data_IF_265490205789
#
_entry.id   IF_265490205789
#
_cell.length_a   1.000
_cell.length_b   1.000
_cell.length_c   1.000
_cell.angle_alpha   90.00
_cell.angle_beta   90.00
_cell.angle_gamma   90.00
#
_symmetry.space_group_name_H-M   'P 1'
#
loop_
_entity.id
_entity.type
_entity.pdbx_description
1 polymer ?
#
# COMPACT_ATOMS: atom_id res chain seq x y z
N UNK A 1 7.38 1.38 -3.61
CA UNK A 1 6.50 2.02 -4.66
C UNK A 1 5.11 1.00 -5.46
N UNK A 2 4.63 0.17 -4.99
CA UNK A 2 3.49 -0.59 -5.98
C UNK A 2 2.22 -0.94 -4.95
N UNK A 3 2.51 -0.29 -4.24
CA UNK A 3 0.61 -0.67 -2.86
C UNK A 3 -0.38 -0.06 -4.23
N UNK A 4 -1.38 -1.02 -3.40
CA UNK A 4 -2.47 0.01 -4.22
C UNK A 4 -3.20 0.94 -2.81
N UNK A 5 -3.50 1.99 -3.30
CA UNK A 5 -3.91 3.39 -2.71
C UNK A 5 -5.36 4.02 -2.56
N UNK A 6 -5.96 3.00 -4.04
CA UNK A 6 -7.28 3.54 -4.29
C UNK A 6 -7.30 4.80 -5.20
N UNK A 7 -6.30 5.75 -5.42
CA UNK A 7 -5.85 6.79 -6.23
C UNK A 7 -5.62 6.33 -7.40
N UNK A 8 -6.76 6.38 -8.47
CA UNK A 8 -6.51 6.04 -9.55
C UNK A 8 -5.42 6.73 -10.29
N UNK A 9 -5.07 7.62 -9.92
CA UNK A 9 -3.26 8.55 -10.71
C UNK A 9 -1.91 8.30 -10.25
N UNK A 10 -2.36 7.21 -9.44
CA UNK A 10 -1.11 6.58 -8.40
C UNK A 10 -1.07 4.76 -8.80
N UNK A 11 -2.47 4.19 -9.02
CA UNK A 11 -2.44 3.29 -8.70
C UNK A 11 -2.19 2.75 -10.14
N UNK A 12 -1.96 1.69 -10.81
CA UNK A 12 -1.63 0.80 -11.79
C UNK A 12 -2.63 0.60 -12.31
N UNK A 13 -3.39 0.78 -13.72
CA UNK A 13 -4.40 -0.05 -14.54
C UNK A 13 -4.81 -1.17 -14.01
N UNK A 14 -5.85 -1.86 -14.36
CA UNK A 14 -6.28 -3.13 -14.07
C UNK A 14 -4.92 -4.36 -14.53
N UNK A 15 -4.43 -4.19 -15.89
CA UNK A 15 -3.99 -4.80 -17.02
C UNK A 15 -2.66 -5.30 -16.71
N UNK A 16 -1.96 -4.03 -16.23
CA UNK A 16 -0.88 -4.12 -15.74
C UNK A 16 -0.66 -4.01 -14.20
N UNK A 17 -1.18 -4.05 -13.25
CA UNK A 17 -1.93 -4.85 -11.94
C UNK A 17 -1.40 -6.25 -12.16
N UNK A 18 -2.49 -6.84 -12.92
CA UNK A 18 -2.29 -8.72 -13.04
C UNK A 18 -1.28 -8.77 -13.56
N UNK A 19 -0.82 -8.28 -14.49
CA UNK A 19 0.53 -8.87 -14.68
C UNK A 19 1.51 -8.91 -13.89
N UNK A 20 1.66 -7.98 -12.84
CA UNK A 20 3.14 -7.72 -11.43
C UNK A 20 2.50 -8.87 -10.85
N UNK A 21 1.14 -9.27 -10.59
CA UNK A 21 0.30 -10.62 -9.85
C UNK A 21 0.83 -11.61 -10.27
N UNK A 22 0.51 -11.78 -11.79
CA UNK A 22 0.89 -13.12 -11.91
C UNK A 22 2.54 -13.32 -11.93
N UNK A 23 3.25 -12.42 -12.05
CA UNK A 23 4.50 -12.18 -12.17
C UNK A 23 5.44 -12.56 -10.95
N UNK A 24 4.71 -12.18 -9.13
CA UNK A 24 4.78 -12.26 -8.16
C UNK A 24 4.51 -13.51 -7.96
N UNK A 25 3.26 -14.15 -8.19
CA UNK A 25 3.30 -15.40 -8.04
C UNK A 25 3.73 -16.88 -8.79
N UNK A 26 4.93 -16.30 -9.97
CA UNK A 26 5.36 -17.41 -10.42
C UNK A 26 6.66 -17.42 -9.80
N UNK A 27 6.80 -16.25 -9.04
CA UNK A 27 8.49 -15.95 -8.48
C UNK A 27 8.31 -16.62 -6.60
N UNK A 28 7.04 -17.17 -6.20
CA UNK A 28 6.63 -18.05 -5.24
C UNK A 28 6.63 -16.97 -3.87
N UNK A 29 6.04 -15.65 -4.28
CA UNK A 29 5.34 -14.46 -3.64
C UNK A 29 4.68 -15.26 -2.34
N UNK A 30 4.49 -14.72 -1.24
CA UNK A 30 3.14 -15.01 -0.32
C UNK A 30 2.19 -14.38 -0.57
N UNK A 31 1.08 -14.74 0.47
CA UNK A 31 0.20 -13.85 0.21
C UNK A 31 0.24 -12.71 0.77
N UNK A 32 0.83 -12.10 1.80
CA UNK A 32 1.37 -10.76 2.50
C UNK A 32 2.04 -9.96 1.36
N UNK A 33 2.61 -10.70 0.66
CA UNK A 33 3.61 -9.54 0.10
C UNK A 33 2.69 -9.22 -0.96
N UNK A 34 1.74 -10.20 -1.77
CA UNK A 34 0.51 -10.00 -2.55
C UNK A 34 -1.08 -9.10 -2.29
N UNK A 35 -0.59 -8.67 -0.89
CA UNK A 35 -2.20 -8.20 -0.38
C UNK A 35 -1.37 -6.71 -1.08
N UNK A 36 -0.30 -6.13 -0.53
CA UNK A 36 0.31 -4.87 -0.67
C UNK A 36 -0.28 -4.62 -1.95
N UNK A 37 0.10 -5.39 -3.16
CA UNK A 37 -0.46 -4.39 -4.62
C UNK A 37 -1.78 -4.58 -5.17
N UNK A 38 -2.79 -6.24 -4.45
CA UNK A 38 -3.81 -6.46 -5.11
C UNK A 38 -5.28 -5.22 -4.63
N UNK A 39 -4.68 -4.97 -2.62
CA UNK A 39 -5.63 -4.30 -2.07
C UNK A 39 -5.22 -3.29 -1.53
N UNK A 40 -6.76 -2.07 -0.71
CA UNK A 40 -6.05 -0.99 -0.80
C UNK A 40 -5.74 -1.32 0.88
N UNK A 41 -5.04 -1.00 1.46
CA UNK A 41 -4.30 -1.76 2.42
C UNK A 41 -4.57 -0.13 3.82
N UNK A 42 -5.29 0.31 4.78
CA UNK A 42 -5.25 1.34 5.53
C UNK A 42 -4.37 0.60 6.28
N UNK A 43 -3.03 1.97 5.97
CA UNK A 43 -2.28 2.04 7.14
C UNK A 43 -2.13 2.25 8.59
N UNK A 44 -2.12 1.08 9.14
CA UNK A 44 -2.27 0.60 10.44
C UNK A 44 -0.98 1.44 11.17
N UNK A 45 -1.97 2.03 12.44
CA UNK A 45 -1.22 2.98 13.02
C UNK A 45 0.10 2.60 13.69
N UNK A 46 0.51 1.24 13.70
CA UNK A 46 2.02 0.94 13.79
C UNK A 46 2.90 0.79 12.83
N UNK A 47 2.44 0.42 11.57
CA UNK A 47 3.08 0.59 10.41
C UNK A 47 3.44 2.33 10.37
N UNK A 48 2.65 3.19 10.63
CA UNK A 48 2.59 4.57 10.72
C UNK A 48 3.58 5.05 11.32
N UNK A 49 3.77 4.60 12.59
CA UNK A 49 4.99 5.03 13.43
C UNK A 49 5.99 4.15 12.87
N UNK A 50 6.35 3.38 12.48
CA UNK A 50 7.45 2.90 11.53
C UNK A 50 7.92 3.93 10.08
N UNK A 51 7.22 4.17 9.65
CA UNK A 51 7.67 5.00 8.69
C UNK A 51 7.37 6.64 8.67
N UNK A 52 7.01 7.07 10.00
CA UNK A 52 6.96 8.35 10.76
C UNK A 52 7.88 8.76 11.67
N UNK A 53 8.23 7.51 12.84
CA UNK A 53 8.78 7.57 13.46
C UNK A 53 7.38 7.92 14.84
N UNK A 54 8.52 8.14 16.05
CA UNK A 54 7.75 8.17 17.18
C UNK A 54 6.19 9.29 17.03
N UNK A 55 6.69 10.38 16.61
CA UNK A 55 5.96 11.58 16.34
C UNK A 55 6.05 12.50 14.89
N UNK A 56 4.72 12.27 14.54
CA UNK A 56 4.13 13.38 13.50
C UNK A 56 5.14 14.79 13.60
N UNK A 57 5.49 15.34 12.42
CA UNK A 57 6.39 16.76 12.32
C UNK A 57 5.32 17.60 12.86
N UNK A 58 5.57 18.43 13.95
CA UNK A 58 4.80 19.95 14.68
C UNK A 58 3.44 20.47 13.02
N UNK A 59 2.72 20.58 12.90
CA UNK A 59 1.87 20.64 12.22
C UNK A 59 1.46 20.31 11.40
N UNK A 60 1.33 18.75 10.93
CA UNK A 60 1.08 17.47 10.52
C UNK A 60 -0.37 17.38 11.44
N UNK A 61 -1.62 17.22 10.73
CA UNK A 61 -2.64 16.23 11.32
C UNK A 61 -3.10 15.75 10.05
N UNK A 62 -3.18 14.00 10.86
CA UNK A 62 -3.86 13.34 9.68
C UNK A 62 -5.34 13.09 9.98
N UNK A 63 -6.50 13.23 9.41
CA UNK A 63 -7.61 13.11 9.81
C UNK A 63 -7.93 11.73 9.17
N UNK A 64 -8.46 11.26 10.10
CA UNK A 64 -9.59 9.72 9.99
C UNK A 64 -10.47 9.85 9.18
N UNK A 65 -10.96 9.79 7.77
CA UNK A 65 -12.38 9.94 6.77
C UNK A 65 -12.84 9.05 7.43
N UNK A 66 -14.34 9.43 7.95
CA UNK A 66 -15.24 8.47 8.46
C UNK A 66 -15.85 7.77 6.73
#
# INVERSE_FOLDING_TARGET
MARKTGDKKRDFDESFQNSILSWMSSKGAEKHQIKYVSQIIAVSQHEEKMIFGESLPSGLQLRAGV
#
